data_IF_722193245819
#
_entry.id   IF_722193245819
#
_cell.length_a   1.000
_cell.length_b   1.000
_cell.length_c   1.000
_cell.angle_alpha   90.00
_cell.angle_beta   90.00
_cell.angle_gamma   90.00
#
_symmetry.space_group_name_H-M   'P 1'
#
loop_
_entity.id
_entity.type
_entity.pdbx_description
1 polymer ?
#
# COMPACT_ATOMS: atom_id res chain seq x y z
N UNK A 1 -18.19 -10.16 -3.91
CA UNK A 1 -17.83 -9.11 -4.37
C UNK A 1 -16.50 -8.15 -3.23
N UNK A 2 -15.41 -7.94 -3.54
CA UNK A 2 -14.27 -7.63 -2.59
C UNK A 2 -13.47 -6.57 -3.59
N UNK A 3 -14.03 -5.14 -3.35
CA UNK A 3 -13.84 -3.73 -4.07
C UNK A 3 -14.91 -2.91 -4.17
N UNK A 4 -14.10 -1.84 -3.82
CA UNK A 4 -15.20 -0.08 -3.83
C UNK A 4 -15.20 -0.12 -5.73
N UNK A 5 -16.30 0.12 -6.26
CA UNK A 5 -16.14 0.63 -7.42
C UNK A 5 -15.41 1.88 -7.78
N UNK A 6 -14.81 1.53 -8.57
CA UNK A 6 -13.74 3.55 -9.42
C UNK A 6 -14.83 4.68 -9.16
N UNK A 7 -15.76 4.80 -9.23
CA UNK A 7 -16.50 5.76 -8.93
C UNK A 7 -16.71 6.04 -7.78
N UNK A 8 -17.48 5.39 -6.67
CA UNK A 8 -17.33 5.15 -5.04
C UNK A 8 -16.30 5.43 -4.54
N UNK A 9 -15.10 5.26 -4.40
CA UNK A 9 -13.99 5.81 -4.15
C UNK A 9 -13.70 6.61 -4.55
N UNK A 10 -13.90 7.75 -5.35
CA UNK A 10 -13.56 9.22 -6.09
C UNK A 10 -15.43 10.04 -5.06
N UNK A 11 -16.11 9.19 -4.98
CA UNK A 11 -17.42 9.78 -4.25
C UNK A 11 -16.92 10.46 -2.77
N UNK A 12 -16.58 8.65 -2.37
CA UNK A 12 -16.31 8.89 -0.80
C UNK A 12 -15.10 9.66 -0.29
N UNK A 13 -13.90 10.15 -1.40
CA UNK A 13 -12.81 11.40 -0.96
C UNK A 13 -12.99 12.07 -1.29
N UNK A 14 -14.12 12.51 -2.52
CA UNK A 14 -14.80 14.39 -2.32
C UNK A 14 -16.11 14.45 -0.97
N UNK A 15 -16.61 13.06 -0.53
CA UNK A 15 -17.50 13.57 0.96
C UNK A 15 -16.16 13.79 1.71
N UNK A 16 -15.11 13.32 2.19
CA UNK A 16 -14.08 13.44 3.25
C UNK A 16 -13.72 15.12 2.93
N UNK A 17 -13.56 15.20 1.96
CA UNK A 17 -12.77 16.03 1.94
C UNK A 17 -13.76 17.70 1.70
N UNK A 18 -14.59 17.47 0.93
CA UNK A 18 -15.52 18.73 1.13
C UNK A 18 -16.97 18.94 1.86
N UNK A 19 -17.45 17.31 2.16
CA UNK A 19 -18.26 17.25 3.32
C UNK A 19 -17.55 17.34 5.08
N UNK A 20 -16.81 16.35 4.92
CA UNK A 20 -16.38 16.57 6.45
C UNK A 20 -15.22 17.35 7.08
N UNK A 21 -14.86 17.65 5.80
CA UNK A 21 -13.55 18.91 5.09
C UNK A 21 -11.88 17.87 6.05
N UNK A 22 -12.00 16.46 6.03
CA UNK A 22 -10.60 15.59 6.17
C UNK A 22 -9.86 15.86 5.80
N UNK A 23 -8.11 15.77 6.24
CA UNK A 23 -7.12 15.22 5.47
C UNK A 23 -7.37 13.49 5.26
N UNK A 24 -6.99 13.54 3.63
CA UNK A 24 -7.63 12.02 3.30
C UNK A 24 -6.59 11.41 2.22
N UNK A 25 -6.49 10.12 2.86
CA UNK A 25 -5.26 9.06 2.27
C UNK A 25 -6.51 8.10 1.60
N UNK A 26 -6.59 8.08 -0.06
CA UNK A 26 -7.58 6.68 -0.07
C UNK A 26 -6.38 5.69 -0.38
N UNK A 27 -6.29 4.28 0.18
CA UNK A 27 -5.77 2.95 -0.21
C UNK A 27 -5.78 2.29 -0.92
N UNK A 28 -4.89 2.33 -2.01
CA UNK A 28 -4.22 1.57 -3.15
C UNK A 28 -4.29 0.22 -3.56
N UNK A 29 -4.92 -0.84 -4.17
CA UNK A 29 -4.19 -2.27 -4.47
C UNK A 29 -3.13 -2.38 -5.32
N UNK A 30 -2.10 -3.33 -5.09
CA UNK A 30 -1.15 -4.04 -5.84
C UNK A 30 -1.99 -4.67 -7.30
N UNK A 31 -2.53 -4.27 -7.53
CA UNK A 31 -3.50 -5.13 -8.87
C UNK A 31 -3.29 -3.65 -10.04
N UNK A 32 -3.22 -2.39 -9.18
CA UNK A 32 -2.78 -1.34 -10.40
C UNK A 32 -1.98 -1.69 -11.38
N UNK A 33 -1.13 -3.00 -10.94
CA UNK A 33 0.19 -3.15 -11.96
C UNK A 33 -0.43 -3.98 -12.86
N UNK A 34 -1.51 -4.22 -12.77
CA UNK A 34 -2.63 -5.29 -14.27
C UNK A 34 -1.56 -6.70 -13.89
N UNK A 35 -2.82 -7.76 -14.53
CA UNK A 35 -2.19 -9.05 -13.70
C UNK A 35 -0.56 -9.64 -14.80
N UNK A 36 -0.69 -9.17 -15.75
CA UNK A 36 0.49 -9.65 -16.10
C UNK A 36 1.98 -9.12 -15.58
N UNK A 37 2.34 -7.88 -15.47
CA UNK A 37 3.13 -7.27 -14.78
C UNK A 37 3.12 -7.47 -13.30
N UNK A 38 1.80 -8.02 -12.24
CA UNK A 38 2.49 -8.23 -11.04
C UNK A 38 2.58 -10.55 -11.69
N UNK A 39 2.25 -11.09 -12.16
CA UNK A 39 3.09 -12.48 -12.38
C UNK A 39 4.22 -12.44 -12.51
N UNK A 40 4.60 -11.69 -13.39
CA UNK A 40 5.78 -11.61 -13.78
C UNK A 40 6.80 -11.15 -12.77
N UNK A 41 6.65 -10.25 -11.95
CA UNK A 41 7.10 -9.57 -10.74
C UNK A 41 7.44 -10.24 -9.75
N UNK A 42 6.21 -11.65 -9.76
CA UNK A 42 6.32 -12.45 -8.99
C UNK A 42 7.23 -13.63 -9.17
N UNK A 43 7.34 -13.87 -10.32
CA UNK A 43 8.49 -14.89 -10.95
C UNK A 43 9.60 -15.06 -10.47
N UNK A 44 10.04 -13.39 -11.22
CA UNK A 44 10.97 -13.28 -11.08
C UNK A 44 11.42 -12.89 -9.47
N UNK A 45 10.88 -12.75 -8.63
CA UNK A 45 11.21 -12.62 -7.28
C UNK A 45 11.03 -14.03 -6.62
N UNK A 46 10.80 -15.08 -7.40
CA UNK A 46 11.11 -16.50 -6.89
C UNK A 46 9.40 -16.80 -5.96
N UNK A 47 8.43 -15.99 -6.42
CA UNK A 47 7.32 -16.04 -5.95
C UNK A 47 5.84 -17.18 -6.73
N UNK A 48 6.65 -17.91 -8.00
CA UNK A 48 5.84 -18.56 -8.45
C UNK A 48 5.16 -19.26 -8.02
N UNK A 49 5.12 -20.15 -7.11
CA UNK A 49 4.03 -20.65 -6.34
C UNK A 49 2.94 -19.79 -5.70
N UNK A 50 3.04 -18.96 -5.63
CA UNK A 50 1.38 -18.19 -5.05
C UNK A 50 0.59 -17.74 -6.64
N UNK A 51 -0.91 -18.62 -6.30
CA UNK A 51 -1.96 -18.50 -7.26
C UNK A 51 -2.26 -17.14 -7.24
N UNK A 52 -2.70 -16.12 -8.69
CA UNK A 52 -3.57 -15.60 -9.04
C UNK A 52 -4.93 -15.90 -10.00
N UNK A 53 -5.99 -14.95 -9.38
CA UNK A 53 -7.07 -14.87 -10.75
C UNK A 53 -7.55 -13.81 -11.88
N UNK A 54 -7.11 -13.88 -12.78
CA UNK A 54 -7.25 -12.86 -13.53
C UNK A 54 -7.98 -11.80 -13.41
N UNK A 55 -9.35 -13.17 -13.04
CA UNK A 55 -10.66 -12.13 -12.87
C UNK A 55 -10.73 -11.09 -12.12
N UNK A 56 -9.39 -11.19 -10.68
CA UNK A 56 -10.06 -10.23 -9.40
C UNK A 56 -9.10 -8.95 -9.65
N UNK A 57 -8.07 -8.72 -11.13
CA UNK A 57 -7.57 -7.53 -11.51
C UNK A 57 -8.85 -7.14 -12.66
N UNK A 58 -10.08 -7.34 -13.15
CA UNK A 58 -11.18 -6.84 -13.93
C UNK A 58 -11.91 -5.77 -13.13
N UNK A 59 -12.16 -6.51 -11.83
CA UNK A 59 -13.77 -5.65 -10.86
C UNK A 59 -12.51 -4.49 -10.29
N UNK A 60 -10.86 -4.82 -10.27
CA UNK A 60 -10.65 -3.49 -9.59
C UNK A 60 -10.12 -2.22 -10.08
N UNK A 61 -10.06 -1.32 -9.47
CA UNK A 61 -9.51 0.33 -9.85
C UNK A 61 -8.46 0.19 -11.28
N UNK A 62 -8.68 0.29 -12.23
CA UNK A 62 -7.58 0.20 -13.36
C UNK A 62 -6.39 1.79 -13.24
N UNK A 63 -5.39 1.44 -13.09
CA UNK A 63 -3.92 1.97 -13.59
C UNK A 63 -4.59 3.67 -14.06
N UNK A 64 -4.93 3.65 -15.54
CA UNK A 64 -5.73 4.88 -15.88
C UNK A 64 -6.56 5.77 -15.14
N UNK A 65 -7.75 5.15 -15.30
CA UNK A 65 -8.80 5.30 -13.98
C UNK A 65 -8.29 6.21 -12.47
N UNK A 66 -7.26 5.60 -11.70
CA UNK A 66 -6.28 5.99 -10.54
C UNK A 66 -5.97 7.20 -10.93
N UNK A 67 -4.95 7.44 -11.99
CA UNK A 67 -4.50 8.52 -12.36
C UNK A 67 -5.60 9.68 -12.52
N UNK A 68 -6.62 9.67 -13.68
CA UNK A 68 -7.14 10.33 -13.28
C UNK A 68 -8.16 11.25 -12.32
N UNK A 69 -8.49 9.88 -11.49
CA UNK A 69 -8.99 10.12 -9.90
C UNK A 69 -8.03 11.13 -9.04
N UNK A 70 -6.56 10.29 -8.99
CA UNK A 70 -6.05 10.79 -8.00
C UNK A 70 -5.52 12.61 -8.28
N UNK A 71 -5.69 12.74 -9.71
CA UNK A 71 -5.46 13.86 -10.26
C UNK A 71 -6.55 15.12 -9.72
N UNK A 72 -7.64 14.69 -9.97
CA UNK A 72 -8.92 15.57 -9.92
C UNK A 72 -9.18 15.52 -7.79
N UNK A 73 -8.91 14.43 -7.52
CA UNK A 73 -8.66 14.41 -6.06
C UNK A 73 -7.84 15.32 -5.16
N UNK A 74 -6.57 15.84 -5.99
CA UNK A 74 -5.37 16.27 -5.75
C UNK A 74 -5.72 17.93 -5.79
N UNK A 75 -6.30 18.54 -6.54
CA UNK A 75 -7.10 19.17 -7.46
C UNK A 75 -8.12 19.88 -6.17
N UNK A 76 -8.74 19.11 -5.69
CA UNK A 76 -10.23 19.66 -4.91
C UNK A 76 -9.63 19.62 -3.52
N UNK A 77 -8.36 18.80 -3.07
CA UNK A 77 -8.00 19.01 -1.66
C UNK A 77 -6.93 20.22 -1.80
N UNK A 78 -6.69 20.74 -2.73
CA UNK A 78 -5.92 22.13 -2.98
C UNK A 78 -6.64 23.04 -2.88
N UNK A 79 -8.30 23.02 -2.87
CA UNK A 79 -8.97 24.56 -3.61
C UNK A 79 -9.99 24.22 -2.13
N UNK A 80 -10.09 23.24 -1.24
CA UNK A 80 -10.01 23.12 -0.03
C UNK A 80 -9.15 23.63 0.93
N UNK A 81 -7.77 23.62 0.74
CA UNK A 81 -6.69 23.82 1.32
C UNK A 81 -6.27 22.85 2.53
N UNK A 82 -6.53 21.36 2.23
CA UNK A 82 -6.76 20.10 3.15
C UNK A 82 -5.32 19.26 1.84
N UNK A 83 -4.53 18.43 2.88
CA UNK A 83 -4.08 17.28 2.63
C UNK A 83 -4.70 16.28 2.08
N UNK A 84 -3.92 15.95 0.91
CA UNK A 84 -4.71 14.30 -0.37
C UNK A 84 -3.74 13.44 -0.09
N UNK A 85 -4.03 12.37 -0.31
CA UNK A 85 -2.65 11.52 -0.46
C UNK A 85 -3.23 9.71 -0.86
N UNK A 86 -2.27 8.85 -1.30
CA UNK A 86 -2.73 7.55 -1.30
C UNK A 86 -1.70 6.53 -0.05
N UNK A 87 -2.40 5.68 0.50
CA UNK A 87 -1.67 4.68 1.00
C UNK A 87 -1.18 3.31 0.14
N UNK A 88 -0.17 3.04 -0.11
CA UNK A 88 0.26 1.91 -0.99
C UNK A 88 1.29 0.91 -0.34
N UNK A 89 0.25 -0.16 -0.15
CA UNK A 89 -0.84 -0.63 -0.68
C UNK A 89 -1.55 -1.63 -0.09
N UNK A 90 -2.52 -2.07 -0.33
CA UNK A 90 -3.57 -3.50 0.35
C UNK A 90 -2.97 -4.42 0.14
N UNK A 91 -3.57 -5.67 0.35
CA UNK A 91 -3.26 -6.73 0.10
C UNK A 91 -3.22 -7.36 -0.67
N UNK A 92 -2.82 -7.94 -1.71
CA UNK A 92 -3.33 -8.79 -3.11
C UNK A 92 -3.85 -10.11 -2.64
N UNK A 93 -5.29 -10.22 -3.27
CA UNK A 93 -5.75 -11.78 -3.50
C UNK A 93 -5.34 -12.82 -4.36
N UNK A 94 -5.31 -13.83 -3.69
CA UNK A 94 -4.25 -15.04 -3.96
C UNK A 94 -5.36 -16.28 -4.06
N UNK A 95 -5.16 -17.43 -4.93
CA UNK A 95 -5.68 -18.43 -4.40
C UNK A 95 -5.23 -19.32 -3.49
N UNK A 96 -6.88 -19.62 -2.40
CA UNK A 96 -6.71 -19.66 -1.20
C UNK A 96 -5.42 -21.88 -1.63
N UNK A 97 -4.49 -22.32 -1.78
CA UNK A 97 -4.43 -23.32 -2.13
C UNK A 97 -3.49 -24.17 -0.78
N UNK A 98 -3.75 -23.83 0.11
CA UNK A 98 -3.53 -24.09 1.25
C UNK A 98 -4.07 -25.04 2.60
N UNK A 99 -5.70 -24.63 1.83
CA UNK A 99 -6.38 -25.69 2.68
C UNK A 99 -6.53 -25.04 4.11
N UNK A 100 -5.71 -23.80 4.39
CA UNK A 100 -5.73 -23.24 6.20
C UNK A 100 -6.93 -22.25 6.65
N UNK A 101 -6.88 -21.80 5.16
CA UNK A 101 -8.67 -21.16 5.52
C UNK A 101 -9.51 -21.57 4.65
N UNK A 102 -10.84 -20.97 4.90
CA UNK A 102 -12.08 -21.26 4.16
C UNK A 102 -12.33 -20.64 2.74
N UNK A 103 -12.62 -21.07 2.01
CA UNK A 103 -12.67 -20.52 0.43
C UNK A 103 -11.77 -20.80 -0.28
N UNK A 104 -11.88 -20.16 -1.21
CA UNK A 104 -11.26 -20.35 -3.13
C UNK A 104 -9.75 -19.00 -2.87
N UNK A 105 -10.11 -17.77 -1.91
CA UNK A 105 -9.15 -17.27 -1.79
C UNK A 105 -8.51 -16.80 -0.33
N UNK A 106 -7.12 -16.06 -0.40
CA UNK A 106 -6.44 -15.62 0.35
C UNK A 106 -5.66 -14.38 0.31
N UNK A 107 -5.54 -13.45 1.43
CA UNK A 107 -4.40 -12.35 0.71
C UNK A 107 -3.52 -12.66 1.50
N UNK A 108 -2.21 -12.01 0.45
CA UNK A 108 -0.82 -12.08 0.44
C UNK A 108 -0.58 -10.51 1.25
N UNK A 109 -0.15 -10.53 2.25
CA UNK A 109 1.01 -9.48 2.64
C UNK A 109 2.63 -10.17 3.15
N UNK A 110 3.43 -9.01 3.73
CA UNK A 110 4.80 -9.56 4.14
C UNK A 110 5.79 -9.09 2.99
N UNK A 111 6.69 -10.10 2.64
CA UNK A 111 8.04 -10.09 1.71
C UNK A 111 7.44 -10.35 0.85
N UNK A 112 6.29 -10.92 0.04
CA UNK A 112 6.08 -11.12 -1.00
C UNK A 112 5.11 -10.04 -1.93
N UNK A 113 4.75 -9.05 -1.21
CA UNK A 113 3.81 -7.90 -1.38
C UNK A 113 4.84 -6.70 -1.45
N UNK A 114 6.22 -6.57 -1.09
CA UNK A 114 7.39 -5.47 -1.56
C UNK A 114 7.28 -5.16 -2.28
N UNK A 115 8.02 -6.00 -3.47
CA UNK A 115 8.26 -5.75 -4.77
C UNK A 115 6.86 -5.10 -5.76
N UNK A 116 5.72 -5.81 -5.24
CA UNK A 116 4.70 -5.01 -6.18
C UNK A 116 4.55 -3.60 -5.25
N UNK A 117 4.21 -3.54 -4.23
CA UNK A 117 3.87 -2.60 -3.72
C UNK A 117 5.27 -1.25 -3.97
N UNK A 118 6.42 -1.58 -4.10
CA UNK A 118 7.73 -0.34 -4.02
C UNK A 118 7.17 -0.22 -5.59
N UNK A 119 6.77 -0.67 -6.76
CA UNK A 119 6.75 -0.70 -8.24
C UNK A 119 5.60 0.16 -8.03
N UNK A 120 4.43 -0.20 -7.59
CA UNK A 120 2.90 0.97 -7.82
C UNK A 120 3.57 1.92 -7.24
N UNK A 121 4.46 2.23 -6.07
CA UNK A 121 4.55 3.48 -5.42
C UNK A 121 6.18 4.45 -6.58
N UNK A 122 6.49 2.88 -7.60
CA UNK A 122 7.62 3.94 -8.40
C UNK A 122 6.59 4.36 -9.47
N UNK A 123 5.28 3.83 -10.34
CA UNK A 123 4.15 4.15 -10.89
C UNK A 123 3.91 5.35 -11.05
N UNK A 124 2.99 5.62 -9.52
CA UNK A 124 2.23 6.54 -9.17
C UNK A 124 3.66 7.76 -9.55
N UNK A 125 4.69 7.92 -8.37
CA UNK A 125 5.39 8.89 -8.20
C UNK A 125 6.13 9.91 -9.62
N UNK A 126 6.28 8.57 -10.70
CA UNK A 126 6.66 8.94 -12.12
C UNK A 126 5.49 9.97 -12.47
N UNK A 127 4.44 9.27 -12.48
CA UNK A 127 3.09 10.01 -12.78
C UNK A 127 2.76 11.00 -12.56
N UNK A 128 2.98 11.79 -10.90
CA UNK A 128 2.71 13.04 -10.37
C UNK A 128 4.27 13.55 -10.09
N UNK A 129 5.29 13.30 -10.62
CA UNK A 129 6.55 13.78 -10.65
C UNK A 129 6.98 14.11 -8.78
N UNK A 130 7.03 13.18 -8.24
CA UNK A 130 6.98 12.95 -6.80
C UNK A 130 5.89 14.26 -5.95
N UNK A 131 4.73 14.84 -6.78
CA UNK A 131 3.98 15.25 -5.87
C UNK A 131 3.10 14.46 -5.21
N UNK A 132 2.79 13.94 -5.28
CA UNK A 132 1.43 13.09 -5.00
C UNK A 132 1.92 12.25 -3.78
N UNK A 133 1.58 13.32 -2.20
CA UNK A 133 2.07 12.06 -1.05
C UNK A 133 1.35 10.73 -0.98
N UNK A 134 2.91 10.19 -0.63
CA UNK A 134 2.66 8.45 -0.36
C UNK A 134 3.08 7.90 1.35
N UNK A 135 2.22 7.45 1.67
CA UNK A 135 2.61 6.28 2.99
C UNK A 135 2.26 5.06 2.53
N UNK A 136 3.23 4.30 3.02
CA UNK A 136 3.97 3.02 2.49
C UNK A 136 3.17 1.95 3.57
N UNK A 137 2.79 1.09 3.26
CA UNK A 137 2.18 -0.51 3.88
C UNK A 137 2.28 -2.08 3.41
N UNK A 138 3.05 -2.11 2.55
CA UNK A 138 3.55 -2.69 1.51
C UNK A 138 4.63 -3.72 1.79
N UNK A 139 4.88 -4.88 2.66
CA UNK A 139 6.14 -5.49 2.74
C UNK A 139 7.91 -5.10 2.97
N UNK A 140 7.60 -3.67 3.87
CA UNK A 140 8.87 -3.33 4.47
C UNK A 140 9.20 -4.13 5.66
N UNK A 141 10.66 -4.20 6.22
CA UNK A 141 11.44 -4.68 6.50
C UNK A 141 12.36 -4.05 6.87
N UNK A 142 13.71 -4.62 7.96
CA UNK A 142 14.28 -3.94 8.33
C UNK A 142 15.52 -3.97 7.56
N UNK A 143 15.23 -4.72 6.61
CA UNK A 143 16.35 -4.64 5.48
C UNK A 143 16.20 -3.65 4.17
N UNK A 144 14.66 -3.05 4.18
CA UNK A 144 14.26 -1.72 2.82
C UNK A 144 13.21 -0.22 4.04
N UNK A 145 13.39 -0.46 4.80
CA UNK A 145 12.75 0.54 5.36
C UNK A 145 13.55 1.65 5.08
N UNK A 146 14.99 1.45 5.10
CA UNK A 146 15.83 2.89 4.57
C UNK A 146 15.87 3.07 3.51
N UNK A 147 15.74 2.56 2.39
CA UNK A 147 15.83 2.91 1.28
C UNK A 147 14.19 3.18 0.92
N UNK A 148 12.96 2.90 1.43
CA UNK A 148 11.84 3.38 1.16
C UNK A 148 11.55 4.85 1.70
N UNK A 149 12.26 5.44 3.08
CA UNK A 149 12.30 6.33 3.56
C UNK A 149 13.31 7.58 2.95
N UNK A 150 14.37 6.95 2.27
CA UNK A 150 15.06 7.47 1.49
C UNK A 150 14.93 7.85 -0.03
N UNK A 151 13.52 7.61 -0.20
CA UNK A 151 12.74 7.91 -1.54
C UNK A 151 11.43 8.92 -1.50
N UNK A 152 11.70 9.55 0.02
CA UNK A 152 10.35 10.74 0.26
C UNK A 152 9.17 10.27 0.73
N UNK A 153 9.00 8.56 0.96
CA UNK A 153 8.03 8.23 1.09
C UNK A 153 7.74 8.33 2.82
N UNK A 154 6.61 9.23 3.21
CA UNK A 154 6.32 8.98 4.75
C UNK A 154 4.89 9.54 5.13
N UNK A 155 4.11 8.67 6.18
CA UNK A 155 4.83 7.52 6.85
C UNK A 155 4.94 5.88 6.27
N UNK A 156 5.51 5.62 6.59
CA UNK A 156 5.78 3.63 6.44
C UNK A 156 5.40 3.00 7.98
N UNK A 157 4.15 2.70 7.17
CA UNK A 157 3.34 1.00 8.45
C UNK A 157 3.95 -0.17 8.02
N UNK A 158 4.17 -0.65 9.45
CA UNK A 158 4.90 -2.24 9.15
C UNK A 158 3.92 -3.19 10.10
N UNK A 159 3.28 -4.29 9.75
CA UNK A 159 2.53 -5.24 9.93
C UNK A 159 3.12 -6.69 10.18
N UNK A 160 3.24 -7.59 8.88
CA UNK A 160 3.46 -9.06 8.48
C UNK A 160 5.18 -8.89 9.38
N UNK A 161 6.02 -8.24 8.93
CA UNK A 161 7.13 -8.22 9.73
C UNK A 161 7.68 -8.35 11.39
N UNK A 162 6.75 -7.56 12.21
CA UNK A 162 6.80 -7.67 13.12
C UNK A 162 5.85 -9.04 13.53
N UNK A 163 4.73 -9.21 13.00
CA UNK A 163 4.30 -10.42 14.02
C UNK A 163 4.61 -11.84 13.84
N UNK A 164 5.69 -11.84 12.82
CA UNK A 164 6.31 -12.86 11.91
C UNK A 164 7.63 -13.28 12.76
N UNK A 165 8.17 -11.88 12.90
CA UNK A 165 9.73 -12.06 13.47
C UNK A 165 9.76 -11.81 15.12
N UNK A 166 8.39 -10.93 15.70
CA UNK A 166 8.39 -10.50 16.94
C UNK A 166 7.63 -11.20 17.78
N UNK A 167 8.02 -12.33 18.65
CA UNK A 167 6.97 -12.27 19.66
C UNK A 167 6.91 -10.99 21.15
N UNK A 168 6.03 -10.87 21.43
CA UNK A 168 5.53 -9.52 22.20
C UNK A 168 6.51 -9.51 22.72
N UNK A 169 7.43 -10.31 23.54
CA UNK A 169 8.81 -9.79 24.62
C UNK A 169 9.68 -8.82 23.84
N UNK A 170 9.86 -9.03 22.08
CA UNK A 170 10.73 -8.18 21.65
C UNK A 170 10.00 -6.63 21.82
N UNK A 171 9.38 -6.12 21.59
CA UNK A 171 8.32 -4.73 21.62
C UNK A 171 9.22 -3.97 22.98
N UNK A 172 9.36 -4.38 24.14
CA UNK A 172 9.95 -3.98 25.05
C UNK A 172 11.49 -3.29 24.76
N UNK A 173 12.17 -3.99 23.69
CA UNK A 173 13.21 -3.79 23.70
C UNK A 173 13.70 -2.42 22.82
N UNK A 174 12.49 -2.06 22.09
CA UNK A 174 12.55 -1.06 21.14
C UNK A 174 12.28 0.12 21.99
N UNK A 175 11.57 0.15 22.85
CA UNK A 175 10.78 1.19 23.65
C UNK A 175 12.11 1.63 24.82
N UNK A 176 12.99 0.44 25.10
CA UNK A 176 14.37 0.42 25.72
C UNK A 176 15.32 1.44 25.37
N UNK A 177 15.42 0.88 23.44
CA UNK A 177 16.42 2.00 22.67
C UNK A 177 15.86 3.29 22.60
N UNK A 178 14.83 3.43 22.32
CA UNK A 178 14.10 4.84 22.08
C UNK A 178 14.45 5.54 23.01
N UNK A 179 13.95 5.53 24.22
CA UNK A 179 14.20 5.60 25.79
C UNK A 179 15.52 6.29 25.75
N UNK A 180 16.54 5.43 25.11
CA UNK A 180 18.24 6.29 25.11
C UNK A 180 18.25 6.94 24.38
N UNK A 181 17.71 7.34 22.96
CA UNK A 181 17.81 7.92 22.17
C UNK A 181 17.16 8.97 22.72
N UNK A 182 15.80 9.20 22.85
CA UNK A 182 15.64 10.60 23.97
C UNK A 182 16.35 11.45 24.81
N UNK A 183 17.34 10.43 25.45
CA UNK A 183 18.63 10.50 26.31
C UNK A 183 20.04 11.38 25.74
N UNK A 184 19.77 11.12 24.58
CA UNK A 184 21.02 11.35 23.96
C UNK A 184 21.05 12.94 23.13
N UNK A 185 20.09 13.42 22.77
CA UNK A 185 19.12 14.33 22.48
C UNK A 185 19.36 15.42 23.61
N UNK A 186 20.30 16.00 23.94
CA UNK A 186 20.60 17.57 24.80
C UNK A 186 21.82 17.98 24.71
#
# INVERSE_FOLDING_TARGET
MHGCPPHEIEAICRYMLEEKGLNTFVKLNPTLLGYARVREILDVCGFGYIGLKEESFDHDLKLTQALEMLERLMALAKEKSLGFGVKLTNTLGTINNKGALPGEEMYMSGRALFPLSINVAAVLSRAFDGKLPISYSGGASQLTIRDIFDTGIRPITMATDLLKTWRLSALKCLHARAGRLRRLGT
#
